data_IF_684512803802
#
_entry.id   IF_684512803802
#
_cell.length_a   1.000
_cell.length_b   1.000
_cell.length_c   1.000
_cell.angle_alpha   90.00
_cell.angle_beta   90.00
_cell.angle_gamma   90.00
#
_symmetry.space_group_name_H-M   'P 1'
#
loop_
_entity.id
_entity.type
_entity.pdbx_description
1 polymer ?
#
# COMPACT_ATOMS: atom_id res chain seq x y z
N UNK A 1 -38.63 -3.76 49.75
CA UNK A 1 -37.71 -2.79 48.98
C UNK A 1 -36.86 -3.55 48.27
N UNK A 2 -37.58 -3.88 47.21
CA UNK A 2 -36.17 -5.09 46.05
C UNK A 2 -35.52 -3.80 44.80
N UNK A 3 -34.06 -4.11 45.22
CA UNK A 3 -32.98 -3.31 44.56
C UNK A 3 -33.34 -4.11 43.04
N UNK A 4 -33.70 -3.36 42.02
CA UNK A 4 -33.58 -4.16 40.65
C UNK A 4 -32.02 -3.52 39.97
N UNK A 5 -30.97 -4.98 40.18
CA UNK A 5 -29.96 -4.32 39.58
C UNK A 5 -30.10 -4.34 38.13
N UNK A 6 -29.96 -2.78 37.25
CA UNK A 6 -29.91 -2.64 35.99
C UNK A 6 -28.83 -2.94 34.92
N UNK A 7 -28.83 -4.12 34.22
CA UNK A 7 -27.54 -4.24 33.59
C UNK A 7 -27.69 -3.47 32.62
N UNK A 8 -26.98 -2.12 32.33
CA UNK A 8 -26.36 -1.31 31.62
C UNK A 8 -26.12 -1.12 30.43
N UNK A 9 -27.26 -1.45 29.50
CA UNK A 9 -26.69 -2.18 27.86
C UNK A 9 -25.78 -1.07 27.57
N UNK A 10 -24.59 -1.54 27.09
CA UNK A 10 -23.64 -0.11 26.92
C UNK A 10 -23.89 -0.66 24.99
N UNK A 11 -24.38 0.60 24.15
CA UNK A 11 -24.60 0.33 23.06
C UNK A 11 -23.06 -0.02 21.91
N UNK A 12 -23.07 -1.03 21.62
CA UNK A 12 -22.03 -1.56 20.84
C UNK A 12 -21.55 0.11 20.33
N UNK A 13 -20.30 0.72 19.94
CA UNK A 13 -19.63 1.25 19.39
C UNK A 13 -19.86 1.17 18.10
N UNK A 14 -20.51 2.11 17.28
CA UNK A 14 -21.12 2.12 16.02
C UNK A 14 -19.51 2.16 15.15
N UNK A 15 -19.38 1.62 14.28
CA UNK A 15 -18.33 1.43 13.41
C UNK A 15 -18.45 2.87 12.78
N UNK A 16 -17.23 3.65 13.00
CA UNK A 16 -17.29 4.56 12.28
C UNK A 16 -17.11 4.74 10.63
N UNK A 17 -17.78 5.58 10.22
CA UNK A 17 -17.53 5.69 8.28
C UNK A 17 -15.85 6.00 8.49
N UNK A 18 -15.35 5.17 6.96
CA UNK A 18 -14.01 5.42 6.54
C UNK A 18 -14.11 6.01 5.58
N UNK A 19 -13.27 7.11 4.89
CA UNK A 19 -12.99 7.18 3.19
C UNK A 19 -11.25 6.20 3.22
N UNK A 20 -11.09 5.98 2.12
CA UNK A 20 -9.57 4.92 1.51
C UNK A 20 -9.02 5.47 0.83
N UNK A 21 -7.58 5.17 0.97
CA UNK A 21 -6.60 5.55 -0.29
C UNK A 21 -5.90 4.41 -0.23
N UNK A 22 -5.85 3.90 -1.44
CA UNK A 22 -4.44 2.79 -2.00
C UNK A 22 -3.34 3.55 -2.56
N UNK A 23 -2.39 2.88 -1.89
CA UNK A 23 -1.11 3.10 -2.65
C UNK A 23 -0.42 1.57 -3.10
N UNK A 24 -0.20 1.70 -4.37
CA UNK A 24 0.09 0.36 -5.06
C UNK A 24 1.48 0.47 -5.38
N UNK A 25 2.64 -0.14 -5.39
CA UNK A 25 3.73 -0.82 -6.13
C UNK A 25 3.54 -1.97 -7.05
N UNK A 26 3.54 -1.38 -8.49
CA UNK A 26 3.99 -2.09 -9.14
C UNK A 26 5.45 -2.21 -10.24
N UNK A 27 6.06 -3.63 -9.42
CA UNK A 27 7.75 -3.63 -9.43
C UNK A 27 7.93 -4.71 -10.77
N UNK A 28 8.88 -4.48 -11.73
CA UNK A 28 8.81 -5.00 -12.82
C UNK A 28 10.01 -5.94 -12.84
N UNK A 29 10.18 -7.34 -13.29
CA UNK A 29 11.45 -8.11 -13.21
C UNK A 29 11.55 -8.63 -14.53
N UNK A 30 12.03 -7.86 -15.73
CA UNK A 30 12.13 -8.00 -16.76
C UNK A 30 13.73 -7.74 -17.22
N UNK A 31 14.30 -9.21 -17.89
CA UNK A 31 15.76 -9.01 -18.03
C UNK A 31 16.09 -8.40 -19.10
N UNK A 32 17.55 -7.58 -18.64
CA UNK A 32 18.39 -6.34 -18.78
C UNK A 32 17.76 -5.10 -18.37
N UNK A 33 16.92 -5.24 -17.43
CA UNK A 33 16.32 -3.73 -16.62
C UNK A 33 15.33 -3.37 -17.74
N UNK A 34 15.01 -3.25 -18.98
CA UNK A 34 14.02 -2.43 -20.09
C UNK A 34 12.21 -2.75 -19.19
N UNK A 35 11.69 -3.23 -18.11
CA UNK A 35 10.79 -2.79 -17.54
C UNK A 35 10.80 -1.76 -16.66
N UNK A 36 9.45 -1.31 -16.67
CA UNK A 36 8.69 0.25 -15.80
C UNK A 36 8.17 0.27 -14.76
N UNK A 37 9.05 -0.07 -13.54
CA UNK A 37 8.59 0.05 -12.08
C UNK A 37 7.98 1.12 -11.89
N UNK A 38 6.35 1.62 -10.75
CA UNK A 38 5.60 2.61 -10.85
C UNK A 38 4.77 2.32 -9.66
N UNK A 39 4.97 3.50 -9.17
CA UNK A 39 3.41 4.17 -8.00
C UNK A 39 2.71 4.30 -8.57
N UNK A 40 1.33 3.81 -8.17
CA UNK A 40 -0.20 4.25 -8.49
C UNK A 40 -0.85 4.53 -7.37
N UNK A 41 -1.67 5.29 -7.26
CA UNK A 41 -2.18 6.05 -6.30
C UNK A 41 -4.07 6.44 -6.36
N UNK A 42 -4.66 5.52 -5.79
CA UNK A 42 -6.27 6.12 -5.75
C UNK A 42 -7.05 6.53 -5.12
N UNK A 43 -8.26 6.88 -4.74
CA UNK A 43 -8.87 7.40 -3.88
C UNK A 43 -10.28 7.48 -4.31
N UNK A 44 -11.31 8.37 -3.72
CA UNK A 44 -12.98 8.47 -3.59
C UNK A 44 -13.28 8.78 -5.34
N UNK A 45 -12.22 9.37 -6.30
CA UNK A 45 -12.38 9.87 -7.29
C UNK A 45 -11.60 10.02 -8.24
N UNK A 46 -9.83 9.82 -8.36
CA UNK A 46 -8.75 10.08 -8.75
C UNK A 46 -7.67 8.78 -8.95
N UNK A 47 -7.15 8.69 -10.06
CA UNK A 47 -6.12 7.75 -10.08
C UNK A 47 -4.91 8.68 -10.55
N UNK A 48 -3.98 8.45 -9.77
CA UNK A 48 -2.52 9.11 -10.13
C UNK A 48 -1.80 8.68 -10.02
N UNK A 49 -0.52 9.12 -11.11
CA UNK A 49 0.17 8.23 -11.30
C UNK A 49 1.60 8.49 -10.83
N UNK A 50 1.64 8.01 -9.40
CA UNK A 50 2.87 8.58 -8.65
C UNK A 50 4.23 8.44 -8.81
N UNK A 51 5.19 8.09 -8.28
CA UNK A 51 6.18 8.35 -8.53
C UNK A 51 7.18 7.43 -8.98
N UNK A 52 8.30 7.50 -10.13
CA UNK A 52 8.92 6.13 -10.93
C UNK A 52 9.76 5.52 -9.80
N UNK A 53 9.41 4.30 -9.81
CA UNK A 53 10.51 3.35 -9.13
C UNK A 53 11.36 2.48 -10.01
N UNK A 54 12.29 2.35 -9.67
CA UNK A 54 13.64 1.59 -10.48
C UNK A 54 13.36 0.20 -10.91
N UNK A 55 13.98 -0.53 -11.64
CA UNK A 55 13.71 -1.67 -12.12
C UNK A 55 14.65 -2.48 -10.94
N UNK A 56 14.57 -3.55 -10.94
CA UNK A 56 15.13 -5.02 -10.30
C UNK A 56 16.12 -5.35 -10.49
N UNK A 57 16.36 -5.37 -12.23
CA UNK A 57 17.64 -6.34 -12.77
C UNK A 57 18.46 -5.23 -13.65
N UNK A 58 19.67 -5.58 -14.12
CA UNK A 58 20.74 -5.45 -14.90
C UNK A 58 21.39 -6.05 -15.85
N UNK A 59 21.77 -5.92 -16.78
CA UNK A 59 22.64 -7.17 -17.21
C UNK A 59 23.06 -8.31 -16.60
N UNK A 60 23.85 -7.68 -15.28
CA UNK A 60 24.78 -8.11 -14.36
C UNK A 60 23.76 -9.33 -13.13
N UNK A 61 22.17 -9.17 -13.36
CA UNK A 61 21.50 -9.73 -12.20
C UNK A 61 21.19 -8.78 -11.19
N UNK A 62 20.90 -8.76 -10.23
CA UNK A 62 19.95 -7.64 -9.49
C UNK A 62 20.79 -6.50 -9.08
N UNK A 63 19.90 -5.43 -9.31
CA UNK A 63 20.35 -4.22 -8.59
C UNK A 63 20.11 -3.75 -7.03
N UNK A 64 20.58 -3.80 -6.44
CA UNK A 64 20.39 -3.98 -4.87
C UNK A 64 20.09 -2.44 -4.63
N UNK A 65 20.85 -1.50 -5.08
CA UNK A 65 20.69 -0.18 -5.18
C UNK A 65 19.11 0.89 -5.44
N UNK A 66 19.02 -0.27 -6.30
CA UNK A 66 17.66 0.47 -7.31
C UNK A 66 16.64 -0.38 -6.10
N UNK A 67 16.51 -1.29 -5.21
CA UNK A 67 15.81 -2.04 -4.52
C UNK A 67 15.87 -1.05 -3.10
N UNK A 68 17.20 -0.48 -2.46
CA UNK A 68 17.08 0.12 -1.87
C UNK A 68 16.38 1.43 -1.74
N UNK A 69 16.70 1.88 -2.70
CA UNK A 69 15.98 3.60 -3.10
C UNK A 69 14.62 3.19 -3.12
N UNK A 70 13.46 2.07 -3.92
CA UNK A 70 12.40 1.91 -4.19
C UNK A 70 11.96 1.38 -2.83
N UNK A 71 12.59 1.03 -1.29
CA UNK A 71 12.06 0.88 -0.31
C UNK A 71 12.11 2.62 0.37
N UNK A 72 13.07 2.75 0.07
CA UNK A 72 12.70 4.39 0.65
C UNK A 72 11.35 5.20 0.14
N UNK A 73 11.33 5.07 -0.98
CA UNK A 73 10.55 5.74 -1.87
C UNK A 73 8.94 4.71 -1.22
N UNK A 74 8.89 3.80 -0.89
CA UNK A 74 7.59 3.25 0.07
C UNK A 74 7.53 3.59 1.31
N UNK A 75 8.63 3.52 2.05
CA UNK A 75 8.89 3.88 3.55
C UNK A 75 8.06 5.72 3.71
N UNK A 76 8.92 6.57 2.84
CA UNK A 76 8.67 7.67 2.69
C UNK A 76 7.11 8.29 2.38
N UNK A 77 6.66 7.06 1.56
CA UNK A 77 5.39 7.55 1.33
C UNK A 77 4.03 7.20 2.42
N UNK A 78 4.46 5.57 2.87
CA UNK A 78 3.97 5.25 4.12
C UNK A 78 3.96 6.64 5.51
N UNK A 79 5.06 6.48 5.70
CA UNK A 79 5.05 7.65 6.60
C UNK A 79 4.41 9.65 6.22
N UNK A 80 4.25 9.51 5.12
CA UNK A 80 3.94 11.05 4.81
C UNK A 80 1.85 10.31 5.24
N UNK A 81 1.52 9.26 4.38
CA UNK A 81 0.01 9.23 4.77
C UNK A 81 -0.22 8.87 6.52
N UNK A 82 0.55 8.77 7.08
CA UNK A 82 0.77 8.61 8.33
C UNK A 82 0.60 9.59 9.18
N UNK A 83 1.44 10.62 8.57
CA UNK A 83 1.67 11.89 9.19
C UNK A 83 0.33 12.88 8.90
N UNK A 84 -0.24 12.41 7.97
CA UNK A 84 -1.77 13.49 6.95
C UNK A 84 -3.03 12.85 8.33
N UNK A 85 -2.71 11.28 9.11
CA UNK A 85 -3.62 11.07 9.51
C UNK A 85 -4.41 9.79 8.85
N UNK A 86 -3.58 9.37 7.98
CA UNK A 86 -4.56 7.84 7.64
C UNK A 86 -3.89 6.73 8.31
N UNK A 87 -4.54 5.52 8.81
CA UNK A 87 -4.08 4.42 9.09
C UNK A 87 -3.53 3.65 7.57
N UNK A 88 -2.32 3.29 8.33
CA UNK A 88 -2.19 1.91 7.23
C UNK A 88 -2.95 0.47 7.99
N UNK A 89 -4.13 0.11 6.75
CA UNK A 89 -5.11 -0.62 7.65
C UNK A 89 -4.91 -2.33 6.89
N UNK A 90 -4.36 -2.12 5.82
CA UNK A 90 -3.88 -3.63 5.22
C UNK A 90 -3.20 -3.45 4.08
N UNK A 91 -2.31 -4.52 4.04
CA UNK A 91 -1.23 -4.56 2.75
C UNK A 91 -1.94 -5.74 2.24
N UNK A 92 -2.01 -6.38 1.11
CA UNK A 92 -1.63 -6.84 -0.29
C UNK A 92 -0.72 -7.19 -0.87
N UNK A 93 -0.25 -8.76 -1.30
CA UNK A 93 0.74 -8.93 -2.33
C UNK A 93 0.27 -10.15 -3.48
N UNK A 94 1.20 -9.45 -4.59
CA UNK A 94 0.30 -10.33 -5.50
C UNK A 94 1.36 -10.67 -6.68
N UNK A 95 1.78 -11.61 -7.19
CA UNK A 95 2.84 -11.77 -8.48
C UNK A 95 2.46 -12.45 -9.09
N UNK A 96 2.37 -11.91 -10.58
CA UNK A 96 2.66 -12.48 -11.96
C UNK A 96 4.04 -12.54 -12.31
N UNK A 97 4.45 -14.24 -12.86
CA UNK A 97 5.40 -14.41 -13.44
C UNK A 97 5.01 -15.51 -14.61
N UNK A 98 6.27 -15.35 -15.82
CA UNK A 98 6.52 -16.64 -16.85
C UNK A 98 7.84 -16.77 -16.70
N UNK A 99 8.44 -17.63 -17.10
CA UNK A 99 9.90 -18.04 -17.51
C UNK A 99 10.97 -17.10 -18.02
N UNK A 100 10.71 -16.09 -17.98
CA UNK A 100 11.24 -14.34 -18.39
C UNK A 100 11.19 -13.34 -17.54
N UNK A 101 9.71 -13.31 -17.20
CA UNK A 101 9.52 -11.58 -16.84
C UNK A 101 8.58 -12.36 -15.60
N UNK A 102 8.72 -11.01 -14.80
CA UNK A 102 7.61 -11.00 -13.62
C UNK A 102 7.19 -9.83 -13.21
N UNK A 103 5.83 -9.63 -12.60
CA UNK A 103 5.18 -8.78 -11.63
C UNK A 103 5.51 -8.55 -10.18
N UNK A 104 5.75 -7.86 -9.83
CA UNK A 104 5.25 -8.17 -8.07
C UNK A 104 4.65 -6.52 -7.66
N UNK A 105 3.01 -6.97 -7.29
CA UNK A 105 2.12 -5.85 -7.11
C UNK A 105 2.29 -5.89 -5.43
N UNK A 106 2.65 -4.81 -5.03
CA UNK A 106 2.05 -4.24 -3.29
C UNK A 106 1.00 -3.29 -3.10
N UNK A 107 0.04 -3.58 -3.10
CA UNK A 107 -1.33 -2.70 -2.23
C UNK A 107 -1.14 -2.56 -0.99
N UNK A 108 -0.65 -1.37 -0.22
CA UNK A 108 -1.11 -0.50 0.61
C UNK A 108 -2.66 0.10 0.96
N UNK A 109 -2.99 -0.53 1.47
CA UNK A 109 -4.68 0.00 2.07
C UNK A 109 -4.64 1.06 3.01
N UNK A 110 -5.18 2.39 2.82
CA UNK A 110 -4.76 3.50 4.10
C UNK A 110 -6.48 3.39 4.21
N UNK A 111 -7.09 3.82 5.54
CA UNK A 111 -8.00 4.22 5.58
C UNK A 111 -8.10 5.45 6.60
N UNK A 112 -9.44 6.20 6.88
CA UNK A 112 -9.20 7.61 7.90
C UNK A 112 -10.71 7.72 8.02
N UNK A 113 -10.79 7.77 9.18
CA UNK A 113 -12.77 7.79 9.61
C UNK A 113 -12.80 9.40 8.92
N UNK A 114 -14.46 9.49 8.50
CA UNK A 114 -14.83 10.57 8.24
C UNK A 114 -15.24 11.40 9.09
#
# INVERSE_FOLDING_TARGET
>A
MALFAGYSFRPAPQAAPYTFRQFSTIESVIPGGLGRSRVIISDEGDQEVGKDLLNFYSLAGINFKNVANNDRVIVDTINKYASEGWELYEVSTGVQSNDKTGIFLTRYLFRKPV
#
